data_IF_772323850815
#
_entry.id   IF_772323850815
#
_cell.length_a   1.000
_cell.length_b   1.000
_cell.length_c   1.000
_cell.angle_alpha   90.00
_cell.angle_beta   90.00
_cell.angle_gamma   90.00
#
_symmetry.space_group_name_H-M   'P 1'
#
loop_
_entity.id
_entity.type
_entity.pdbx_description
1 polymer ?
#
# COMPACT_ATOMS: atom_id res chain seq x y z
N UNK A 1 17.38 -6.25 24.89
CA UNK A 1 17.44 -4.90 24.61
C UNK A 1 16.81 -3.92 23.53
N UNK A 2 16.33 -2.74 23.91
CA UNK A 2 15.97 -1.82 23.29
C UNK A 2 17.25 -1.69 21.89
N UNK A 3 16.53 -1.70 20.31
CA UNK A 3 17.10 -1.50 19.27
C UNK A 3 17.98 -0.31 19.13
N UNK A 4 18.74 -0.59 18.45
CA UNK A 4 20.15 0.79 18.74
C UNK A 4 19.18 1.52 17.77
N UNK A 5 18.00 1.60 17.29
CA UNK A 5 17.45 2.54 15.84
C UNK A 5 16.15 1.77 15.91
N UNK A 6 15.00 3.17 16.11
CA UNK A 6 13.75 2.32 16.07
C UNK A 6 13.42 2.03 14.81
N UNK A 7 12.71 1.18 14.23
CA UNK A 7 12.20 1.07 12.99
C UNK A 7 10.99 1.89 12.76
N UNK A 8 11.03 2.53 10.83
CA UNK A 8 10.26 3.29 10.85
C UNK A 8 8.59 2.50 10.66
N UNK A 9 8.08 3.53 11.08
CA UNK A 9 6.29 2.92 11.52
C UNK A 9 5.26 3.51 11.07
N UNK A 10 4.26 2.75 10.85
CA UNK A 10 3.33 3.72 10.67
C UNK A 10 1.60 2.36 10.74
N UNK A 11 0.81 3.24 9.87
CA UNK A 11 -0.23 1.89 10.01
C UNK A 11 -1.32 1.83 8.25
N UNK A 12 -1.64 0.91 7.81
CA UNK A 12 -2.69 1.00 7.06
C UNK A 12 -4.16 0.92 7.81
N UNK A 13 -4.79 2.40 7.37
CA UNK A 13 -5.80 2.64 8.08
C UNK A 13 -6.96 2.53 7.27
N UNK A 14 -7.23 1.57 6.20
CA UNK A 14 -7.83 1.16 5.47
C UNK A 14 -7.80 1.90 3.82
N UNK A 15 -8.30 0.94 2.83
CA UNK A 15 -8.65 1.18 1.58
C UNK A 15 -9.23 2.85 1.70
N UNK A 16 -8.52 3.65 -0.08
CA UNK A 16 -9.43 4.85 -0.06
C UNK A 16 -9.26 6.11 0.86
N UNK A 17 -8.45 5.71 1.80
CA UNK A 17 -8.44 6.79 3.21
C UNK A 17 -7.48 8.11 3.14
N UNK A 18 -8.11 8.99 3.45
CA UNK A 18 -7.26 10.33 2.69
C UNK A 18 -5.78 10.00 4.17
N UNK A 19 -4.96 10.76 3.49
CA UNK A 19 -3.56 11.08 4.65
C UNK A 19 -3.50 12.23 5.76
N UNK A 20 -5.32 12.24 6.13
CA UNK A 20 -5.85 13.14 7.08
C UNK A 20 -5.69 12.24 8.27
N UNK A 21 -6.13 10.97 8.35
CA UNK A 21 -6.13 9.31 9.66
C UNK A 21 -4.63 9.60 10.04
N UNK A 22 -3.71 9.42 9.17
CA UNK A 22 -2.47 9.47 9.74
C UNK A 22 -1.86 10.54 10.53
N UNK A 23 -2.22 11.68 10.31
CA UNK A 23 -2.40 12.48 11.54
C UNK A 23 -3.28 12.36 12.80
N UNK A 24 -4.10 12.11 12.71
CA UNK A 24 -5.00 11.24 13.53
C UNK A 24 -4.62 10.27 14.39
N UNK A 25 -3.59 9.20 13.70
CA UNK A 25 -2.66 8.77 13.88
C UNK A 25 -1.77 8.93 14.77
N UNK A 26 -1.19 9.72 14.29
CA UNK A 26 -0.15 10.46 14.53
C UNK A 26 -0.39 11.38 16.32
N UNK A 27 -1.73 11.81 16.51
CA UNK A 27 -2.08 12.58 17.07
C UNK A 27 -2.49 11.81 18.63
N UNK A 28 -3.24 10.71 18.29
CA UNK A 28 -3.33 9.10 19.45
C UNK A 28 -1.83 9.11 19.82
N UNK A 29 -0.91 9.14 18.81
CA UNK A 29 0.41 8.47 19.71
C UNK A 29 1.39 9.70 20.31
N UNK A 30 0.53 10.25 21.06
CA UNK A 30 1.09 11.40 21.60
C UNK A 30 1.83 12.22 20.53
N UNK A 31 1.27 12.89 19.05
CA UNK A 31 2.19 13.46 18.16
C UNK A 31 3.43 12.90 17.75
N UNK A 32 3.45 11.26 17.84
CA UNK A 32 4.70 10.87 17.22
C UNK A 32 4.70 10.92 15.76
N UNK A 33 6.48 11.40 15.52
CA UNK A 33 6.92 11.25 14.27
C UNK A 33 6.40 9.54 13.51
N UNK A 34 4.92 9.97 12.59
CA UNK A 34 4.68 8.69 11.89
C UNK A 34 5.54 8.71 10.12
N UNK A 35 6.48 7.75 9.97
CA UNK A 35 7.20 8.17 8.92
C UNK A 35 6.57 7.21 7.79
N UNK A 36 5.38 6.32 7.91
CA UNK A 36 5.56 5.26 6.89
C UNK A 36 3.87 5.62 6.80
N UNK A 37 3.62 6.04 5.32
CA UNK A 37 2.25 6.19 4.94
C UNK A 37 1.54 4.56 4.16
N UNK A 38 0.62 4.07 4.54
CA UNK A 38 0.37 3.14 3.40
C UNK A 38 -1.18 2.73 3.44
N UNK A 39 -1.09 2.54 1.68
CA UNK A 39 -2.34 3.00 1.40
C UNK A 39 -2.48 1.65 -0.20
N UNK A 40 -3.80 1.01 -0.66
CA UNK A 40 -3.73 0.70 -1.53
C UNK A 40 -4.11 1.09 -3.05
N UNK A 41 -4.37 0.61 -4.22
CA UNK A 41 -4.82 1.15 -5.50
C UNK A 41 -6.28 -0.04 -5.16
N UNK A 42 -7.21 0.81 -5.51
CA UNK A 42 -8.28 -0.37 -5.75
C UNK A 42 -7.82 -1.41 -7.01
N UNK A 43 -8.21 -2.00 -7.18
CA UNK A 43 -8.18 -3.16 -8.28
C UNK A 43 -9.22 -3.58 -9.37
N UNK A 44 -10.18 -3.01 -8.92
CA UNK A 44 -11.50 -3.68 -9.34
C UNK A 44 -11.30 -3.43 -11.28
N UNK A 45 -10.72 -2.32 -11.92
CA UNK A 45 -10.72 -2.25 -13.49
C UNK A 45 -9.24 -1.72 -13.35
N UNK A 46 -8.81 -1.69 -14.37
CA UNK A 46 -7.19 -1.16 -15.37
C UNK A 46 -6.72 0.72 -14.68
N UNK A 47 -8.18 1.47 -14.70
CA UNK A 47 -7.85 2.50 -14.50
C UNK A 47 -8.02 3.21 -13.11
N UNK A 48 -8.46 1.96 -12.02
CA UNK A 48 -7.60 2.18 -10.92
C UNK A 48 -6.26 2.07 -10.71
N UNK A 49 -5.93 0.58 -11.40
CA UNK A 49 -4.39 0.62 -11.09
C UNK A 49 -3.42 1.11 -11.87
N UNK A 50 -4.00 2.15 -12.98
CA UNK A 50 -2.95 3.34 -13.50
C UNK A 50 -3.15 4.24 -12.61
N UNK A 51 -3.69 4.65 -11.30
CA UNK A 51 -3.59 5.56 -10.28
C UNK A 51 -4.23 6.63 -10.48
N UNK A 52 -5.36 6.85 -9.78
CA UNK A 52 -6.07 7.73 -9.88
C UNK A 52 -5.33 9.14 -9.32
N UNK A 53 -5.45 10.21 -9.50
CA UNK A 53 -4.53 11.22 -8.89
C UNK A 53 -5.77 12.00 -7.86
N UNK A 54 -6.55 12.09 -7.76
CA UNK A 54 -7.43 11.95 -6.74
C UNK A 54 -7.14 11.24 -5.26
N UNK A 55 -6.72 10.26 -5.49
CA UNK A 55 -5.92 9.15 -4.50
C UNK A 55 -4.67 9.19 -3.88
N UNK A 56 -3.56 9.56 -4.95
CA UNK A 56 -2.24 9.17 -5.02
C UNK A 56 -1.80 10.90 -4.99
N UNK A 57 -2.16 12.23 -5.07
CA UNK A 57 -1.60 13.27 -4.75
C UNK A 57 -1.97 13.83 -2.91
N UNK A 58 -2.79 13.30 -2.52
CA UNK A 58 -3.11 13.83 -1.06
C UNK A 58 -1.87 12.50 -0.14
N UNK A 59 -1.13 11.63 -1.09
CA UNK A 59 -0.42 10.65 -0.15
C UNK A 59 1.48 10.93 -0.83
N UNK A 60 1.29 12.16 -2.17
CA UNK A 60 2.29 12.13 -2.67
C UNK A 60 3.03 13.89 -1.56
N UNK A 61 1.83 14.33 -1.56
CA UNK A 61 2.09 15.73 -0.78
C UNK A 61 2.84 15.26 0.85
N UNK A 62 1.89 13.99 1.29
CA UNK A 62 2.39 13.60 2.36
C UNK A 62 3.43 13.08 2.47
N UNK A 63 3.77 12.50 1.30
CA UNK A 63 5.06 11.56 1.98
C UNK A 63 6.43 12.68 1.40
N UNK A 64 6.18 13.71 0.82
CA UNK A 64 7.22 15.27 0.60
C UNK A 64 7.51 16.08 2.04
N UNK A 65 6.31 16.03 2.53
CA UNK A 65 6.21 16.82 3.72
C UNK A 65 7.49 16.71 4.70
N UNK A 66 8.10 15.64 5.07
CA UNK A 66 9.08 15.08 5.88
C UNK A 66 10.28 14.40 4.71
N UNK A 67 10.97 14.75 4.69
CA UNK A 67 12.52 14.09 4.25
C UNK A 67 12.42 12.43 4.67
N UNK A 68 12.19 12.57 5.43
CA UNK A 68 12.23 10.64 6.25
C UNK A 68 11.36 10.03 6.34
N UNK A 69 9.88 10.37 5.48
CA UNK A 69 8.77 9.73 4.95
C UNK A 69 8.91 8.62 4.48
N UNK A 70 8.15 7.53 3.73
CA UNK A 70 7.83 7.01 3.11
C UNK A 70 6.56 6.60 2.93
N UNK A 71 6.30 6.32 1.42
CA UNK A 71 5.04 6.24 1.11
C UNK A 71 5.13 4.47 0.53
N UNK A 72 4.14 3.73 1.09
CA UNK A 72 4.17 2.09 1.01
C UNK A 72 2.83 1.94 -0.19
N UNK A 73 2.94 1.44 -1.63
CA UNK A 73 1.40 1.68 -1.69
C UNK A 73 1.13 0.30 -2.72
N UNK A 74 0.18 -0.59 -2.25
CA UNK A 74 -0.11 -1.66 -2.68
C UNK A 74 -0.88 -1.51 -4.10
N UNK A 75 -0.01 -2.16 -5.01
CA UNK A 75 -0.33 -2.48 -6.38
C UNK A 75 -0.68 -3.66 -7.26
N UNK A 76 -1.99 -3.98 -7.39
CA UNK A 76 -2.87 -5.40 -7.97
C UNK A 76 -2.20 -5.63 -9.34
N UNK A 77 -1.72 -6.87 -9.24
CA UNK A 77 -0.97 -6.93 -10.87
C UNK A 77 -2.16 -7.22 -11.63
N UNK A 78 -3.12 -7.45 -11.58
CA UNK A 78 -4.27 -7.93 -12.68
C UNK A 78 -5.73 -6.69 -12.10
N UNK A 79 -6.56 -6.39 -12.93
CA UNK A 79 -8.08 -6.05 -12.55
C UNK A 79 -8.90 -7.25 -12.33
N UNK A 80 -9.84 -6.87 -11.41
CA UNK A 80 -10.69 -7.95 -10.44
C UNK A 80 -10.15 -8.78 -9.27
N UNK A 81 -8.50 -7.49 -8.90
CA UNK A 81 -8.19 -8.34 -8.14
C UNK A 81 -8.74 -9.24 -6.86
N UNK A 82 -10.23 -8.94 -6.64
CA UNK A 82 -10.83 -9.73 -5.40
C UNK A 82 -12.01 -10.27 -6.08
N UNK A 83 -11.94 -10.20 -7.58
CA UNK A 83 -13.17 -10.77 -8.45
C UNK A 83 -13.30 -12.20 -8.18
N UNK A 84 -13.14 -13.00 -7.63
CA UNK A 84 -13.12 -14.47 -7.14
C UNK A 84 -13.04 -15.10 -8.73
N UNK A 85 -11.93 -14.92 -9.16
CA UNK A 85 -11.73 -15.32 -10.61
C UNK A 85 -11.33 -17.24 -11.10
N UNK A 86 -11.38 -17.68 -11.36
CA UNK A 86 -11.03 -19.39 -11.29
C UNK A 86 -9.65 -19.44 -11.55
N UNK A 87 -8.89 -20.50 -11.52
CA UNK A 87 -7.63 -20.74 -11.18
C UNK A 87 -7.39 -21.08 -13.41
N UNK A 88 -8.31 -21.13 -13.97
CA UNK A 88 -7.61 -20.95 -15.23
C UNK A 88 -7.77 -20.08 -15.86
N UNK A 89 -8.59 -19.31 -15.73
CA UNK A 89 -8.65 -17.87 -16.16
C UNK A 89 -7.22 -16.55 -15.22
N UNK A 90 -6.98 -17.25 -14.18
CA UNK A 90 -5.98 -16.52 -13.19
C UNK A 90 -4.75 -16.96 -14.11
N UNK A 91 -4.83 -18.05 -14.58
CA UNK A 91 -3.25 -18.84 -15.39
C UNK A 91 -3.22 -18.19 -17.00
N UNK A 92 -4.41 -17.87 -17.51
CA UNK A 92 -4.57 -17.06 -18.55
C UNK A 92 -3.86 -15.88 -18.26
N UNK A 93 -4.52 -15.01 -17.38
CA UNK A 93 -4.20 -13.89 -17.25
C UNK A 93 -2.51 -13.18 -17.02
N UNK A 94 -2.31 -14.43 -16.06
CA UNK A 94 -0.86 -14.47 -16.22
C UNK A 94 -0.19 -14.49 -17.06
N UNK A 95 -0.31 -15.54 -18.27
CA UNK A 95 0.54 -15.49 -19.18
C UNK A 95 0.43 -14.36 -20.24
N UNK A 96 -0.77 -13.82 -20.20
CA UNK A 96 -0.61 -12.14 -20.97
C UNK A 96 0.27 -11.12 -20.01
N UNK A 97 0.17 -11.31 -19.47
CA UNK A 97 0.63 -10.15 -18.31
C UNK A 97 2.46 -10.43 -18.52
N UNK A 98 2.64 -11.99 -18.72
CA UNK A 98 4.16 -12.42 -18.52
C UNK A 98 4.55 -11.64 -20.35
N UNK A 99 3.40 -12.02 -20.94
CA UNK A 99 3.53 -11.49 -22.68
C UNK A 99 4.08 -10.16 -22.51
N UNK A 100 3.50 -9.34 -21.52
CA UNK A 100 3.62 -7.88 -21.90
C UNK A 100 2.26 -6.79 -22.37
N UNK A 101 0.87 -7.51 -22.18
CA UNK A 101 -0.22 -7.18 -22.51
C UNK A 101 -0.47 -5.74 -22.01
N UNK A 102 0.11 -5.73 -20.51
CA UNK A 102 -0.42 -4.70 -19.55
C UNK A 102 0.65 -3.80 -19.27
N UNK A 103 1.79 -3.64 -19.67
CA UNK A 103 2.70 -2.84 -19.43
C UNK A 103 2.64 -1.47 -19.40
N UNK A 104 2.02 -1.44 -20.05
CA UNK A 104 1.35 0.41 -20.17
C UNK A 104 0.51 1.14 -19.10
N UNK A 105 -0.32 -0.06 -18.14
CA UNK A 105 -0.48 0.04 -17.58
C UNK A 105 0.03 0.40 -16.13
N UNK A 106 1.51 -0.18 -15.45
CA UNK A 106 2.48 -0.10 -14.89
C UNK A 106 2.92 1.15 -15.49
N UNK A 107 3.59 1.95 -16.46
CA UNK A 107 4.05 2.68 -16.62
C UNK A 107 3.34 4.13 -16.76
N UNK A 108 2.09 4.05 -17.03
CA UNK A 108 1.25 5.33 -16.49
C UNK A 108 1.55 5.25 -15.04
N UNK A 109 1.37 4.46 -13.75
CA UNK A 109 1.36 4.47 -12.72
C UNK A 109 2.44 4.92 -12.28
N UNK A 110 3.53 4.63 -12.66
CA UNK A 110 5.15 5.11 -12.36
C UNK A 110 5.16 6.20 -12.75
N UNK A 111 4.74 6.70 -14.20
CA UNK A 111 4.62 8.39 -14.54
C UNK A 111 4.00 9.04 -13.59
N UNK A 112 2.94 8.95 -13.05
CA UNK A 112 2.25 9.59 -12.15
C UNK A 112 3.08 9.35 -10.55
N UNK A 113 3.26 8.47 -10.22
CA UNK A 113 4.25 8.94 -9.33
C UNK A 113 5.36 9.49 -9.19
N UNK A 114 6.24 9.82 -10.45
CA UNK A 114 7.23 10.49 -10.26
C UNK A 114 6.96 11.97 -10.51
N UNK A 115 5.63 11.77 -11.52
CA UNK A 115 5.07 12.89 -11.85
C UNK A 115 4.90 14.02 -10.24
N UNK A 116 3.79 13.56 -9.65
CA UNK A 116 3.03 13.67 -8.16
C UNK A 116 4.77 14.25 -6.87
N UNK A 117 5.58 13.89 -7.61
CA UNK A 117 6.96 14.07 -6.32
C UNK A 117 7.09 13.02 -5.65
N UNK A 118 6.76 11.85 -5.74
CA UNK A 118 6.66 10.33 -4.85
C UNK A 118 7.35 9.65 -6.02
N UNK A 119 8.57 9.77 -6.54
CA UNK A 119 9.41 8.70 -6.98
C UNK A 119 10.34 7.41 -6.29
N UNK A 120 10.47 7.70 -5.64
CA UNK A 120 10.93 6.36 -4.03
C UNK A 120 9.65 6.06 -3.31
N UNK A 121 8.35 5.44 -3.88
CA UNK A 121 7.87 5.45 -3.31
C UNK A 121 7.99 3.52 -3.25
N UNK A 122 8.12 3.21 -2.07
CA UNK A 122 7.79 0.89 -1.86
C UNK A 122 6.74 0.83 -2.66
N UNK A 123 6.45 0.16 -3.71
CA UNK A 123 5.38 -0.78 -4.23
C UNK A 123 5.48 -2.00 -4.08
N UNK A 124 3.90 -2.43 -3.36
CA UNK A 124 3.62 -4.29 -2.89
C UNK A 124 3.10 -4.34 -3.83
N UNK A 125 4.12 -5.04 -4.92
CA UNK A 125 3.63 -5.29 -6.14
C UNK A 125 2.57 -6.97 -5.65
N UNK A 126 1.80 -6.90 -6.14
CA UNK A 126 0.68 -8.19 -6.28
C UNK A 126 1.03 -8.70 -4.37
N UNK A 127 0.44 -8.39 -3.59
CA UNK A 127 0.55 -9.07 -2.26
C UNK A 127 0.23 -10.13 -2.00
N UNK A 128 0.08 -11.00 -0.98
CA UNK A 128 -0.49 -12.39 -0.65
C UNK A 128 -0.67 -13.22 -1.97
N UNK A 129 0.44 -13.18 -2.67
CA UNK A 129 0.20 -13.56 -3.11
C UNK A 129 0.30 -15.60 -3.56
N UNK A 130 0.44 -16.29 -2.57
CA UNK A 130 0.58 -17.47 -1.99
C UNK A 130 -0.68 -18.28 -1.68
N UNK A 131 -1.67 -16.74 -1.09
CA UNK A 131 -2.76 -17.80 -0.82
C UNK A 131 -3.69 -18.03 -2.26
N UNK A 132 -5.33 -17.73 -1.96
CA UNK A 132 -5.89 -18.14 -2.94
C UNK A 132 -7.21 -16.91 -3.34
N UNK A 133 -6.79 -15.71 -2.11
CA UNK A 133 -7.61 -14.27 -2.43
C UNK A 133 -8.15 -13.51 -3.83
N UNK A 134 -6.60 -13.18 -3.88
CA UNK A 134 -6.54 -12.52 -5.31
C UNK A 134 -6.67 -13.01 -6.19
N UNK A 135 -6.74 -11.94 -7.83
CA UNK A 135 -6.41 -12.22 -9.53
C UNK A 135 -5.22 -12.73 -9.02
N UNK A 136 -4.12 -12.00 -8.77
CA UNK A 136 -3.18 -12.30 -9.06
C UNK A 136 -2.15 -13.48 -7.98
N UNK A 137 -2.73 -14.90 -7.98
CA UNK A 137 -2.41 -15.56 -6.98
C UNK A 137 -1.55 -16.29 -7.87
N UNK A 138 -0.17 -16.54 -7.30
CA UNK A 138 0.85 -17.14 -7.86
C UNK A 138 0.55 -19.06 -8.40
N UNK A 139 -0.33 -19.50 -7.33
CA UNK A 139 0.04 -21.19 -7.80
C UNK A 139 -0.81 -21.59 -9.00
N UNK A 140 -1.54 -20.23 -9.30
CA UNK A 140 -2.01 -21.45 -11.24
C UNK A 140 -0.83 -21.36 -12.00
N UNK A 141 0.08 -20.43 -11.97
CA UNK A 141 0.96 -20.59 -13.15
C UNK A 141 2.51 -19.79 -12.63
N UNK A 142 3.53 -20.46 -11.43
CA UNK A 142 4.31 -19.39 -10.64
C UNK A 142 5.40 -19.14 -11.68
N UNK A 143 5.60 -19.78 -12.96
CA UNK A 143 6.23 -19.40 -13.72
C UNK A 143 5.95 -17.92 -14.62
N UNK A 144 4.77 -18.13 -14.96
CA UNK A 144 3.78 -17.21 -15.59
C UNK A 144 4.03 -15.62 -14.74
N UNK A 145 3.48 -16.07 -13.42
CA UNK A 145 3.83 -15.59 -12.24
C UNK A 145 4.87 -14.34 -12.68
N UNK A 146 6.11 -14.95 -12.06
CA UNK A 146 7.73 -14.68 -11.28
C UNK A 146 7.89 -13.70 -13.10
N UNK A 147 7.73 -14.32 -14.18
CA UNK A 147 8.18 -13.41 -15.61
C UNK A 147 7.06 -12.50 -15.59
N UNK A 148 5.81 -12.42 -15.18
CA UNK A 148 4.78 -11.09 -15.19
C UNK A 148 5.20 -9.97 -14.07
N UNK A 149 5.82 -10.00 -12.76
CA UNK A 149 5.84 -9.32 -12.14
C UNK A 149 7.58 -8.75 -12.29
N UNK A 150 8.26 -9.43 -13.00
CA UNK A 150 9.32 -8.84 -13.67
C UNK A 150 9.29 -7.75 -14.78
N UNK A 151 8.11 -8.56 -15.17
CA UNK A 151 7.94 -7.10 -16.71
C UNK A 151 7.07 -5.73 -15.91
N UNK A 152 6.33 -6.00 -15.27
CA UNK A 152 6.33 -4.86 -14.61
C UNK A 152 7.28 -3.70 -13.72
N UNK A 153 8.20 -4.48 -13.03
CA UNK A 153 9.15 -3.84 -12.64
C UNK A 153 9.79 -3.22 -13.66
N UNK A 154 10.28 -4.08 -14.28
CA UNK A 154 10.88 -3.40 -16.14
C UNK A 154 10.49 -2.29 -16.40
N UNK A 155 9.29 -2.59 -16.91
CA UNK A 155 8.64 -1.36 -17.06
C UNK A 155 8.14 -0.21 -16.19
N UNK A 156 8.29 0.00 -14.71
CA UNK A 156 8.41 0.86 -13.89
C UNK A 156 9.79 1.89 -14.17
N UNK A 157 10.55 0.39 -14.04
CA UNK A 157 12.20 1.31 -13.74
C UNK A 157 12.45 2.18 -14.96
N UNK A 158 11.72 1.56 -16.31
CA UNK A 158 12.08 2.43 -17.64
C UNK A 158 11.37 4.04 -17.45
N UNK A 159 10.87 4.50 -16.21
CA UNK A 159 10.90 5.42 -16.24
C UNK A 159 11.43 6.85 -15.55
N UNK A 160 12.15 7.61 -16.67
CA UNK A 160 13.20 8.53 -16.08
C UNK A 160 12.90 9.46 -14.32
N UNK A 161 13.69 9.57 -13.67
CA UNK A 161 13.40 10.04 -12.28
C UNK A 161 13.22 9.34 -11.36
N UNK A 162 12.62 7.85 -11.33
CA UNK A 162 11.98 6.68 -10.27
C UNK A 162 13.04 6.53 -9.56
N UNK A 163 13.21 6.10 -8.88
CA UNK A 163 13.66 5.20 -7.57
C UNK A 163 12.70 4.14 -6.44
N UNK A 164 11.83 3.74 -7.41
CA UNK A 164 11.05 2.61 -6.44
C UNK A 164 11.75 1.83 -5.93
N UNK A 165 11.51 1.06 -4.98
CA UNK A 165 11.39 -0.27 -4.31
C UNK A 165 10.69 -1.17 -4.74
N UNK A 166 10.64 -2.13 -4.67
CA UNK A 166 9.67 -3.12 -5.40
C UNK A 166 9.21 -4.81 -3.76
N UNK A 167 8.58 -4.60 -3.35
CA UNK A 167 8.79 -5.04 -2.26
C UNK A 167 7.65 -6.54 -2.31
N UNK A 168 8.45 -7.62 -2.21
CA UNK A 168 7.79 -8.79 -2.45
C UNK A 168 7.09 -9.49 -1.10
N UNK A 169 6.48 -9.61 -1.41
CA UNK A 169 5.19 -9.45 0.40
C UNK A 169 4.34 -10.75 0.52
N UNK A 170 4.87 -11.96 0.76
CA UNK A 170 3.42 -13.08 1.05
C UNK A 170 2.67 -13.06 1.88
N UNK A 171 1.60 -13.28 2.41
CA UNK A 171 1.08 -13.69 3.99
C UNK A 171 1.71 -15.21 4.16
N UNK A 172 1.87 -14.95 5.68
CA UNK A 172 2.77 -15.85 6.54
C UNK A 172 2.12 -17.16 6.86
N UNK A 173 3.55 -18.45 6.55
CA UNK A 173 2.61 -19.60 6.74
C UNK A 173 2.76 -19.94 5.56
N UNK A 174 2.21 -21.71 5.47
CA UNK A 174 2.36 -22.16 3.96
C UNK A 174 1.26 -21.68 2.86
N UNK A 175 0.00 -21.35 3.42
CA UNK A 175 -0.90 -21.04 2.53
C UNK A 175 -1.68 -22.33 1.47
N UNK A 176 -1.89 -21.71 0.44
CA UNK A 176 -2.14 -22.37 -0.86
C UNK A 176 -1.19 -22.94 -1.67
N UNK A 177 0.07 -21.91 -1.58
CA UNK A 177 1.76 -22.78 -1.66
C UNK A 177 2.38 -22.05 -1.28
N UNK A 178 3.61 -23.00 -1.83
CA UNK A 178 5.05 -21.92 -0.75
C UNK A 178 5.23 -20.81 -1.43
N UNK A 179 5.84 -19.27 -0.55
CA UNK A 179 5.82 -18.21 -0.89
C UNK A 179 6.95 -17.90 -2.06
N UNK A 180 8.11 -18.93 -1.11
CA UNK A 180 9.81 -19.19 -1.96
C UNK A 180 9.19 -19.81 -3.72
N UNK A 181 8.61 -20.29 -4.14
CA UNK A 181 8.40 -20.53 -5.36
C UNK A 181 7.50 -19.50 -6.54
N UNK A 182 6.98 -18.17 -5.39
CA UNK A 182 6.91 -17.23 -6.30
C UNK A 182 7.63 -16.13 -6.71
N UNK A 183 9.18 -16.46 -6.11
CA UNK A 183 9.89 -15.47 -5.72
C UNK A 183 10.72 -14.81 -7.28
N UNK A 184 10.39 -13.69 -7.15
CA UNK A 184 10.95 -13.33 -8.80
C UNK A 184 12.39 -12.89 -9.04
N UNK A 185 13.33 -13.10 -8.16
CA UNK A 185 14.60 -12.62 -7.99
C UNK A 185 15.07 -11.63 -7.46
N UNK A 186 16.22 -11.76 -7.35
CA UNK A 186 16.76 -10.38 -6.26
C UNK A 186 17.28 -9.06 -7.14
N UNK A 187 17.44 -9.19 -8.66
CA UNK A 187 17.51 -8.03 -9.29
C UNK A 187 16.16 -7.20 -9.51
N UNK A 188 15.40 -7.89 -9.39
CA UNK A 188 13.65 -7.22 -9.39
C UNK A 188 13.17 -6.90 -8.06
N UNK A 189 13.49 -7.68 -7.11
CA UNK A 189 13.36 -7.59 -5.50
C UNK A 189 13.99 -6.37 -4.70
N UNK A 190 13.87 -5.87 -3.73
CA UNK A 190 14.64 -4.74 -3.22
C UNK A 190 13.75 -4.98 -1.58
N UNK A 191 12.98 -5.68 -1.57
CA UNK A 191 12.35 -5.73 0.19
C UNK A 191 11.65 -6.99 -0.05
N UNK A 192 11.81 -8.19 1.03
CA UNK A 192 11.15 -9.39 1.20
C UNK A 192 10.57 -9.14 2.60
N UNK A 193 8.72 -8.60 2.11
CA UNK A 193 7.62 -8.54 2.73
C UNK A 193 7.53 -9.50 3.41
N UNK A 194 6.10 -9.31 4.60
CA UNK A 194 5.05 -10.30 5.16
C UNK A 194 3.92 -9.78 5.67
N UNK A 195 3.11 -10.12 5.06
CA UNK A 195 1.76 -9.82 6.11
C UNK A 195 1.62 -11.11 7.50
N UNK A 196 1.60 -10.49 8.38
CA UNK A 196 1.32 -11.31 9.34
C UNK A 196 0.31 -10.96 10.66
N UNK A 197 -0.62 -11.80 10.98
CA UNK A 197 -1.83 -11.70 11.47
C UNK A 197 -1.87 -12.24 12.71
N UNK A 198 -2.15 -11.76 13.75
CA UNK A 198 -2.60 -12.96 15.04
C UNK A 198 -3.62 -13.87 14.46
N UNK A 199 -3.46 -15.11 13.95
CA UNK A 199 -4.28 -16.10 13.63
C UNK A 199 -3.62 -17.45 13.08
N UNK A 200 -4.56 -18.57 12.66
CA UNK A 200 -3.91 -19.92 12.49
C UNK A 200 -3.40 -19.61 11.22
N UNK A 201 -2.28 -20.84 10.56
CA UNK A 201 -1.98 -21.68 11.40
C UNK A 201 -0.94 -21.16 13.19
N UNK A 202 -0.43 -22.35 13.99
CA UNK A 202 -0.50 -21.82 14.89
C UNK A 202 -1.31 -20.93 16.39
N UNK A 203 -0.72 -21.11 17.16
CA UNK A 203 -1.94 -20.49 18.71
C UNK A 203 -0.71 -19.87 19.20
N UNK A 204 0.38 -19.39 18.90
CA UNK A 204 1.27 -18.33 19.65
C UNK A 204 2.19 -17.51 18.82
N UNK A 205 2.76 -16.63 19.61
CA UNK A 205 4.15 -15.81 18.39
C UNK A 205 5.07 -17.09 18.25
N UNK A 206 5.83 -17.82 18.84
CA UNK A 206 6.47 -18.93 18.96
C UNK A 206 5.84 -19.61 17.85
N UNK A 207 4.97 -19.99 17.51
CA UNK A 207 4.71 -20.98 16.37
C UNK A 207 4.42 -20.08 15.29
N UNK A 208 3.91 -18.47 15.08
CA UNK A 208 4.30 -18.09 13.80
C UNK A 208 5.48 -17.96 13.50
N UNK A 209 6.64 -17.72 14.48
CA UNK A 209 8.36 -18.01 14.32
C UNK A 209 8.57 -19.10 13.46
N UNK A 210 8.34 -20.03 13.80
CA UNK A 210 8.74 -21.16 13.90
C UNK A 210 7.98 -22.72 12.49
N UNK A 211 6.86 -22.07 12.50
CA UNK A 211 6.33 -22.48 11.31
C UNK A 211 6.55 -23.00 10.30
N UNK A 212 6.34 -23.41 9.02
CA UNK A 212 7.13 -23.19 7.72
C UNK A 212 6.69 -22.26 7.04
N UNK A 213 7.67 -21.84 6.33
CA UNK A 213 7.06 -20.09 5.84
C UNK A 213 7.04 -19.36 6.89
N UNK A 214 6.88 -19.14 7.71
CA UNK A 214 7.04 -18.18 8.77
C UNK A 214 7.98 -16.97 9.06
N UNK A 215 7.82 -16.30 10.40
CA UNK A 215 8.75 -15.17 10.33
C UNK A 215 10.24 -15.18 10.25
N UNK A 216 10.79 -16.72 10.76
CA UNK A 216 12.08 -17.16 10.87
C UNK A 216 12.52 -17.39 9.39
N UNK A 217 12.03 -17.83 8.39
CA UNK A 217 11.97 -18.23 7.06
C UNK A 217 12.07 -17.00 6.30
N UNK A 218 11.40 -16.03 6.64
CA UNK A 218 11.24 -14.73 5.82
C UNK A 218 12.58 -14.54 6.36
N UNK A 219 13.25 -14.08 7.49
CA UNK A 219 14.30 -13.28 7.92
C UNK A 219 15.73 -14.21 7.29
N UNK A 220 15.48 -15.89 7.51
CA UNK A 220 16.63 -16.29 6.70
C UNK A 220 16.75 -15.93 5.39
N UNK A 221 15.82 -16.04 4.97
CA UNK A 221 15.68 -16.17 3.12
C UNK A 221 15.91 -14.32 2.53
N UNK A 222 15.63 -13.51 3.21
CA UNK A 222 15.82 -12.28 3.30
C UNK A 222 17.55 -11.85 3.60
N UNK A 223 18.46 -12.09 4.72
CA UNK A 223 19.46 -12.96 5.02
C UNK A 223 20.45 -13.00 3.69
N UNK A 224 19.99 -14.41 2.92
CA UNK A 224 20.50 -15.40 2.37
C UNK A 224 20.57 -14.32 0.79
N UNK A 225 19.45 -13.36 0.44
CA UNK A 225 19.23 -12.71 -0.71
C UNK A 225 19.86 -11.28 -0.29
N UNK A 226 20.40 -10.73 0.59
CA UNK A 226 20.84 -9.54 1.29
C UNK A 226 20.09 -8.97 1.15
N UNK A 227 19.39 -8.86 1.58
CA UNK A 227 18.00 -7.60 1.43
C UNK A 227 16.88 -7.57 2.91
N UNK A 228 17.10 -6.38 3.43
CA UNK A 228 15.96 -6.06 4.05
C UNK A 228 14.29 -6.91 4.68
N UNK A 229 14.15 -6.83 5.54
CA UNK A 229 12.37 -7.26 5.75
C UNK A 229 11.96 -6.21 5.69
N UNK A 230 10.52 -6.10 5.51
CA UNK A 230 9.24 -5.57 5.68
C UNK A 230 8.28 -6.70 6.50
N UNK A 231 6.92 -5.05 7.34
CA UNK A 231 5.71 -6.23 7.44
C UNK A 231 4.33 -4.77 7.00
N UNK A 232 4.43 -5.10 5.81
CA UNK A 232 3.32 -4.10 5.25
C UNK A 232 2.07 -3.79 5.38
N UNK A 233 1.97 -5.32 6.13
CA UNK A 233 0.26 -5.72 6.99
C UNK A 233 0.74 -6.47 8.47
N UNK A 234 0.24 -6.33 9.67
CA UNK A 234 0.58 -7.01 10.47
C UNK A 234 -0.70 -6.26 11.50
N UNK A 235 -1.23 -7.28 12.59
CA UNK A 235 -1.95 -6.86 13.37
C UNK A 235 -2.75 -8.02 14.20
N UNK A 236 -3.99 -8.20 15.15
CA UNK A 236 -4.94 -9.30 15.72
C UNK A 236 -5.85 -9.57 14.49
N UNK A 237 -5.97 -10.98 14.64
CA UNK A 237 -7.04 -10.99 13.77
C UNK A 237 -8.24 -12.35 14.97
N UNK A 238 -7.86 -13.59 14.78
CA UNK A 238 -8.88 -14.87 15.39
C UNK A 238 -8.66 -14.51 17.16
N UNK A 239 -7.62 -14.46 17.59
CA UNK A 239 -7.06 -14.29 19.27
C UNK A 239 -7.92 -13.25 19.93
N UNK A 240 -8.22 -11.92 19.06
CA UNK A 240 -8.79 -10.88 19.92
C UNK A 240 -7.76 -10.20 20.60
N UNK A 241 -8.20 -9.36 21.53
CA UNK A 241 -7.12 -8.94 22.46
C UNK A 241 -6.05 -9.14 22.74
N UNK A 242 -4.59 -9.59 22.06
CA UNK A 242 -3.28 -10.14 22.45
C UNK A 242 -2.37 -9.08 22.61
N UNK A 243 -2.53 -8.78 23.68
CA UNK A 243 -1.35 -7.12 24.00
C UNK A 243 0.52 -8.31 24.11
N UNK A 244 0.40 -9.30 24.18
CA UNK A 244 1.35 -9.93 23.98
C UNK A 244 1.86 -10.27 22.84
N UNK A 245 1.23 -10.54 22.07
CA UNK A 245 1.32 -10.77 20.36
C UNK A 245 1.72 -9.29 19.85
N UNK A 246 1.76 -8.38 20.08
CA UNK A 246 1.55 -6.63 19.61
C UNK A 246 3.29 -6.86 19.81
N UNK A 247 3.38 -6.81 21.72
CA UNK A 247 4.66 -6.35 22.13
C UNK A 247 5.90 -7.72 21.42
N UNK A 248 5.72 -8.59 21.25
CA UNK A 248 6.53 -9.87 20.44
C UNK A 248 6.60 -9.30 19.23
N UNK A 249 5.78 -9.00 18.19
CA UNK A 249 5.88 -8.83 17.05
C UNK A 249 6.66 -6.65 16.90
N UNK A 250 6.11 -6.43 17.47
CA UNK A 250 7.39 -4.65 17.83
C UNK A 250 8.20 -5.27 18.12
N UNK A 251 8.76 -6.08 19.20
CA UNK A 251 10.36 -6.43 19.55
C UNK A 251 11.02 -7.31 18.76
N UNK A 252 9.99 -8.39 17.73
CA UNK A 252 10.89 -9.30 16.39
C UNK A 252 11.28 -8.13 15.34
N UNK A 253 10.46 -7.06 14.73
CA UNK A 253 10.96 -6.12 13.81
C UNK A 253 11.90 -5.18 13.93
N UNK A 254 12.27 -5.10 15.67
CA UNK A 254 13.03 -4.61 16.44
C UNK A 254 14.34 -4.46 15.92
N UNK A 255 14.56 -6.37 16.42
CA UNK A 255 15.98 -6.84 16.47
C UNK A 255 16.28 -7.67 14.87
N UNK A 256 15.70 -7.55 14.11
CA UNK A 256 16.10 -7.91 12.37
C UNK A 256 16.26 -6.89 11.95
N UNK A 257 16.91 -6.65 10.77
CA UNK A 257 16.90 -6.11 9.20
C UNK A 257 16.12 -5.22 8.77
N UNK A 258 14.78 -4.45 9.89
CA UNK A 258 13.55 -4.33 8.84
C UNK A 258 13.21 -2.83 8.78
N UNK A 259 13.06 -3.10 7.49
CA UNK A 259 13.18 -1.36 6.36
C UNK A 259 11.70 -0.15 7.61
N UNK A 260 10.73 -1.11 7.38
CA UNK A 260 9.53 -0.62 7.63
C UNK A 260 8.42 -1.18 7.96
N UNK A 261 7.15 -1.20 8.70
CA UNK A 261 6.09 -1.71 9.43
C UNK A 261 5.25 -0.79 9.57
N UNK A 262 3.94 -1.58 9.18
CA UNK A 262 2.56 -0.69 9.08
C UNK A 262 1.76 -1.86 9.49
N UNK A 263 0.90 -1.33 10.95
CA UNK A 263 -0.30 -2.10 11.54
C UNK A 263 -1.59 -1.63 11.03
N UNK A 264 -2.36 -2.81 10.76
CA UNK A 264 -3.66 -2.70 9.94
C UNK A 264 -4.54 -2.30 10.97
N UNK A 265 -4.85 -1.05 10.96
CA UNK A 265 -5.38 -0.22 12.32
C UNK A 265 -6.98 -0.23 11.61
N UNK A 266 -8.05 -0.98 11.29
CA UNK A 266 -9.54 -1.16 11.52
C UNK A 266 -9.74 -2.34 12.12
N UNK A 267 -10.78 -2.77 12.92
CA UNK A 267 -11.58 -4.24 13.54
C UNK A 267 -11.54 -5.20 12.51
N UNK A 268 -11.16 -6.24 13.08
CA UNK A 268 -10.43 -6.43 13.95
C UNK A 268 -9.22 -6.65 14.44
N UNK A 269 -8.42 -5.95 13.76
CA UNK A 269 -7.12 -5.84 13.47
C UNK A 269 -6.25 -4.79 14.20
N UNK A 270 -7.04 -3.88 14.18
CA UNK A 270 -6.53 -2.26 14.88
C UNK A 270 -6.15 -2.31 16.16
N UNK A 271 -5.04 -1.17 16.56
CA UNK A 271 -4.99 -0.92 17.86
C UNK A 271 -5.47 0.36 18.30
N UNK A 272 -5.82 0.79 17.48
CA UNK A 272 -6.35 2.68 17.41
C UNK A 272 -7.88 2.75 17.56
N UNK A 273 -8.16 2.06 16.01
CA UNK A 273 -9.65 2.46 15.83
C UNK A 273 -10.31 1.05 15.91
N UNK A 274 -10.71 0.23 17.12
CA UNK A 274 -10.66 -0.98 17.18
C UNK A 274 -11.05 -1.26 19.22
N UNK A 275 -12.36 -0.58 19.10
CA UNK A 275 -12.39 -0.83 21.02
C UNK A 275 -12.84 -1.84 21.29
N UNK A 276 -12.35 -3.11 20.80
CA UNK A 276 -12.33 -4.80 21.11
C UNK A 276 -11.12 -4.70 21.89
N UNK A 277 -9.76 -4.21 21.32
CA UNK A 277 -8.45 -4.62 21.47
C UNK A 277 -7.59 -3.12 22.79
N UNK A 278 -8.42 -2.91 23.86
CA UNK A 278 -7.61 -1.84 24.63
C UNK A 278 -6.19 -2.21 25.06
N UNK A 279 -6.14 -3.77 25.64
CA UNK A 279 -4.91 -3.96 25.95
C UNK A 279 -3.53 -4.32 24.91
N UNK A 280 -3.94 -4.29 23.41
CA UNK A 280 -3.25 -4.06 22.28
C UNK A 280 -2.90 -3.06 22.15
N UNK A 281 -3.56 -1.91 22.33
CA UNK A 281 -3.61 -0.77 21.88
C UNK A 281 -2.93 0.18 22.96
N UNK A 282 -2.93 -0.35 24.31
CA UNK A 282 -1.94 0.29 25.31
C UNK A 282 -0.37 -0.52 25.48
N UNK A 283 -0.58 -1.68 24.92
CA UNK A 283 0.68 -2.37 24.60
C UNK A 283 1.42 -1.25 23.62
N UNK A 284 0.83 -1.18 22.77
CA UNK A 284 1.61 -0.63 21.23
C UNK A 284 2.34 0.96 21.51
N UNK A 285 1.08 1.58 22.46
CA UNK A 285 1.47 2.56 22.58
C UNK A 285 2.77 3.16 23.45
N UNK A 286 2.54 2.25 24.44
CA UNK A 286 3.85 2.05 25.47
C UNK A 286 5.10 1.42 24.66
N UNK A 287 5.08 0.52 23.96
CA UNK A 287 6.57 0.33 23.67
C UNK A 287 6.86 1.40 22.55
N UNK A 288 6.03 2.22 21.26
CA UNK A 288 6.62 3.31 20.80
C UNK A 288 6.91 4.01 21.62
N UNK A 289 6.39 4.86 22.38
CA UNK A 289 6.66 5.73 23.49
C UNK A 289 8.18 5.48 24.48
N UNK A 290 8.53 4.47 24.90
CA UNK A 290 9.66 4.01 25.05
C UNK A 290 11.35 3.57 23.97
N UNK A 291 10.64 3.64 23.02
CA UNK A 291 11.90 3.88 21.66
C UNK A 291 12.11 5.04 21.33
N UNK A 292 10.69 6.39 21.34
CA UNK A 292 11.13 7.48 21.14
C UNK A 292 11.59 8.30 22.57
N UNK A 293 11.92 7.86 23.00
CA UNK A 293 12.68 8.48 24.45
C UNK A 293 12.08 9.60 24.86
N UNK A 294 12.69 10.47 25.50
CA UNK A 294 11.50 11.41 26.39
C UNK A 294 11.62 12.53 25.05
N UNK A 295 10.28 13.03 24.99
CA UNK A 295 10.21 14.36 23.93
C UNK A 295 11.02 15.20 24.51
N UNK A 296 12.03 16.49 23.80
CA UNK A 296 12.96 16.91 23.84
C UNK A 296 11.97 17.65 24.94
N UNK A 297 11.68 18.39 25.80
CA UNK A 297 11.59 19.54 26.78
C UNK A 297 11.16 20.66 25.61
N UNK A 298 10.11 21.45 25.64
CA UNK A 298 10.19 22.50 25.17
C UNK A 298 11.00 23.34 25.43
N UNK A 299 12.18 23.80 24.89
CA UNK A 299 13.00 24.80 24.83
C UNK A 299 12.54 26.12 25.88
N UNK A 300 12.78 26.49 26.57
CA UNK A 300 11.48 27.97 27.45
C UNK A 300 12.21 29.05 26.24
N UNK A 301 10.58 29.50 25.63
CA UNK A 301 10.63 30.17 24.94
C UNK A 301 11.57 31.93 25.50
N UNK A 302 12.19 32.18 24.05
CA UNK A 302 13.24 33.09 24.86
C UNK A 302 11.92 34.38 25.62
N UNK A 303 12.60 35.03 26.62
CA UNK A 303 12.02 35.96 27.74
C UNK A 303 12.06 36.97 26.57
N UNK A 304 10.65 37.48 26.35
CA UNK A 304 10.54 38.95 26.06
C UNK A 304 11.95 40.22 26.43
N UNK A 305 12.78 40.24 25.17
CA UNK A 305 13.57 41.32 24.83
C UNK A 305 13.02 42.81 25.50
N UNK A 306 13.57 43.65 26.10
CA UNK A 306 12.79 44.25 27.04
C UNK A 306 12.54 45.73 25.80
N UNK A 307 11.41 46.23 25.68
CA UNK A 307 10.88 47.06 24.40
C UNK A 307 12.42 48.36 24.13
N UNK A 308 12.37 48.70 23.27
CA UNK A 308 13.37 50.36 23.71
C UNK A 308 12.30 51.00 24.08
N UNK A 309 12.91 51.99 25.16
CA UNK A 309 12.40 53.44 25.74
C UNK A 309 11.78 54.09 24.82
N UNK A 310 11.08 55.43 24.13
CA UNK A 310 10.75 55.85 23.57
C UNK A 310 11.57 57.19 23.64
N UNK A 311 12.39 56.79 22.30
CA UNK A 311 13.28 58.60 21.72
C UNK A 311 12.28 59.35 21.34
N UNK A 312 12.60 60.70 21.96
CA UNK A 312 12.11 61.64 22.06
C UNK A 312 12.07 62.17 19.98
N UNK A 313 10.58 62.85 19.78
CA UNK A 313 10.26 63.21 18.70
C UNK A 313 11.26 64.02 18.08
N UNK A 314 11.55 64.17 16.77
CA UNK A 314 11.97 65.63 16.05
C UNK A 314 10.87 66.23 15.41
N UNK A 315 10.57 67.60 15.60
CA UNK A 315 10.19 69.00 14.85
C UNK A 315 9.85 68.39 13.68
N UNK A 316 8.35 69.36 13.23
CA UNK A 316 8.13 68.92 11.69
C UNK A 316 9.09 70.02 11.20
N UNK A 317 9.41 69.22 9.60
CA UNK A 317 9.94 69.96 8.67
C UNK A 317 9.57 69.90 7.17
N UNK A 318 8.89 71.10 6.77
CA UNK A 318 8.45 71.58 5.32
C UNK A 318 7.80 70.04 4.53
N UNK A 319 6.11 71.06 4.06
CA UNK A 319 5.75 69.82 2.93
C UNK A 319 6.36 70.31 1.67
N UNK A 320 6.75 68.96 0.82
CA UNK A 320 6.99 68.75 -0.67
C UNK A 320 5.51 69.33 -1.48
N UNK A 321 5.83 69.77 -2.73
CA UNK A 321 4.97 70.19 -3.56
C UNK A 321 4.35 69.09 -4.09
N UNK A 322 3.41 69.06 -5.53
CA UNK A 322 2.86 67.82 -5.69
C UNK A 322 3.00 67.54 -6.93
N UNK A 323 3.08 66.02 -7.38
CA UNK A 323 3.81 65.80 -7.99
C UNK A 323 2.77 65.10 -9.24
N UNK A 324 3.30 65.13 -10.92
CA UNK A 324 2.59 65.20 -11.85
C UNK A 324 1.41 64.27 -12.02
N UNK A 325 0.04 64.13 -12.58
CA UNK A 325 -0.71 63.16 -12.81
C UNK A 325 -0.30 62.25 -14.01
N UNK A 326 -0.57 61.08 -13.63
CA UNK A 326 0.02 60.06 -15.05
C UNK A 326 -0.79 59.91 -16.20
N UNK A 327 -0.48 59.64 -17.00
CA UNK A 327 -1.54 59.93 -18.73
C UNK A 327 -1.72 58.37 -18.93
N UNK A 328 -3.04 58.55 -19.27
CA UNK A 328 -3.67 57.13 -19.76
C UNK A 328 -2.66 56.04 -20.38
N UNK A 329 -2.89 55.29 -20.03
CA UNK A 329 -2.93 53.66 -20.62
C UNK A 329 -3.47 53.36 -21.88
N UNK A 330 -2.85 53.07 -22.71
CA UNK A 330 -3.78 52.34 -23.97
C UNK A 330 -4.76 51.44 -24.41
N UNK A 331 -5.67 51.42 -24.56
CA UNK A 331 -6.95 50.48 -24.87
C UNK A 331 -6.45 48.90 -25.65
N UNK A 332 -6.85 48.31 -24.59
CA UNK A 332 -6.86 46.54 -25.27
C UNK A 332 -7.51 46.43 -26.50
N UNK A 333 -6.81 45.32 -27.48
CA UNK A 333 -7.62 45.31 -28.44
C UNK A 333 -8.38 43.87 -28.86
N UNK A 334 -9.32 43.88 -29.04
CA UNK A 334 -10.47 42.76 -29.02
C UNK A 334 -9.60 40.88 -29.16
N UNK A 335 -10.53 40.62 -28.42
CA UNK A 335 -9.84 38.97 -28.51
C UNK A 335 -9.83 38.46 -30.62
N UNK A 336 -9.37 37.40 -30.92
CA UNK A 336 -9.94 36.87 -32.53
C UNK A 336 -10.66 36.01 -32.09
N UNK A 337 -12.04 36.10 -33.29
CA UNK A 337 -13.26 35.26 -33.33
C UNK A 337 -12.68 33.81 -33.01
N UNK A 338 -13.52 33.20 -32.70
CA UNK A 338 -13.36 31.49 -32.37
C UNK A 338 -14.01 31.06 -33.97
N UNK A 339 -12.94 30.23 -34.20
CA UNK A 339 -13.23 29.39 -35.35
C UNK A 339 -14.25 28.28 -35.42
N UNK A 340 -14.98 27.61 -36.21
CA UNK A 340 -16.02 26.23 -35.56
C UNK A 340 -15.26 25.25 -35.60
N UNK A 341 -16.01 24.56 -34.78
CA UNK A 341 -15.79 22.98 -34.31
C UNK A 341 -15.93 22.30 -35.73
N UNK A 342 -15.42 21.06 -35.86
CA UNK A 342 -15.55 20.21 -36.83
C UNK A 342 -16.94 19.19 -36.41
N UNK A 343 -17.63 19.15 -36.85
CA UNK A 343 -18.77 18.20 -36.83
C UNK A 343 -18.29 16.79 -36.74
N UNK A 344 -18.88 15.99 -35.85
CA UNK A 344 -18.55 14.45 -35.70
C UNK A 344 -19.93 13.74 -36.31
N UNK A 345 -19.19 13.11 -37.34
CA UNK A 345 -19.81 11.86 -38.11
C UNK A 345 -20.14 10.89 -37.39
N UNK A 346 -20.78 10.39 -37.14
CA UNK A 346 -21.90 9.66 -36.60
C UNK A 346 -21.39 8.02 -37.08
N UNK A 347 -20.88 7.27 -36.67
CA UNK A 347 -20.63 5.82 -37.23
C UNK A 347 -21.92 5.20 -37.38
N UNK A 348 -21.97 4.33 -37.97
CA UNK A 348 -22.95 3.31 -38.28
C UNK A 348 -23.18 2.21 -37.55
N UNK A 349 -24.56 1.94 -36.84
CA UNK A 349 -24.86 1.05 -36.26
C UNK A 349 -24.16 -0.45 -36.64
N UNK A 350 -24.13 -1.10 -35.46
CA UNK A 350 -23.54 -2.64 -36.22
C UNK A 350 -24.50 -3.73 -36.21
N UNK A 351 -24.37 -4.58 -37.73
CA UNK A 351 -25.35 -5.44 -37.87
C UNK A 351 -25.26 -6.57 -36.83
N UNK A 352 -26.68 -6.91 -37.05
CA UNK A 352 -27.25 -7.98 -36.16
C UNK A 352 -26.06 -9.22 -36.15
N UNK A 353 -25.57 -9.85 -34.97
CA UNK A 353 -25.17 -11.02 -35.14
C UNK A 353 -26.45 -12.33 -35.45
N UNK A 354 -26.50 -12.89 -35.97
CA UNK A 354 -27.50 -14.39 -35.66
C UNK A 354 -27.34 -15.64 -34.44
N UNK A 355 -28.29 -15.28 -34.19
CA UNK A 355 -28.67 -16.62 -32.62
C UNK A 355 -28.16 -17.53 -33.18
N UNK A 356 -26.95 -18.35 -32.51
CA UNK A 356 -26.68 -19.67 -32.18
C UNK A 356 -27.27 -20.84 -32.23
N UNK A 357 -27.38 -21.51 -32.94
CA UNK A 357 -28.37 -23.25 -33.23
C UNK A 357 -28.55 -23.72 -31.82
N UNK A 358 -29.05 -24.55 -30.92
CA UNK A 358 -29.18 -25.08 -29.92
C UNK A 358 -28.30 -26.68 -30.17
N UNK A 359 -27.56 -26.74 -29.10
CA UNK A 359 -27.16 -28.03 -29.27
C UNK A 359 -27.46 -28.94 -28.67
N UNK A 360 -27.06 -30.28 -29.54
CA UNK A 360 -27.96 -31.85 -28.75
C UNK A 360 -27.99 -31.86 -27.37
N UNK A 361 -28.65 -32.62 -26.55
CA UNK A 361 -29.03 -33.07 -25.24
C UNK A 361 -28.02 -33.95 -25.06
N UNK A 362 -27.28 -33.89 -24.19
CA UNK A 362 -26.73 -34.96 -23.32
C UNK A 362 -27.33 -36.12 -22.60
N UNK A 363 -26.79 -37.12 -22.69
CA UNK A 363 -27.72 -38.47 -22.01
C UNK A 363 -27.45 -38.23 -20.45
N UNK A 364 -27.75 -38.95 -20.36
CA UNK A 364 -28.23 -39.34 -18.43
C UNK A 364 -26.88 -39.72 -17.67
N UNK A 365 -26.47 -39.27 -16.65
CA UNK A 365 -25.29 -40.21 -16.07
C UNK A 365 -25.78 -40.90 -15.31
N UNK A 366 -25.00 -42.07 -15.02
CA UNK A 366 -25.71 -43.84 -14.28
C UNK A 366 -25.50 -43.00 -12.47
N UNK A 367 -26.33 -43.55 -12.06
CA UNK A 367 -26.49 -43.71 -10.29
C UNK A 367 -25.56 -44.14 -9.47
N UNK A 368 -25.08 -43.69 -8.68
CA UNK A 368 -23.96 -43.83 -7.97
C UNK A 368 -24.23 -44.93 -7.03
N UNK A 369 -23.26 -46.03 -6.99
CA UNK A 369 -22.90 -47.02 -5.83
C UNK A 369 -22.82 -46.89 -4.46
N UNK A 370 -23.41 -47.58 -3.58
CA UNK A 370 -23.44 -47.22 -2.62
C UNK A 370 -21.91 -47.68 -1.86
N UNK A 371 -21.16 -47.18 -1.47
CA UNK A 371 -19.73 -47.95 -0.71
C UNK A 371 -18.92 -46.93 -0.83
N UNK A 372 -18.89 -45.55 0.19
CA UNK A 372 -17.98 -44.82 0.48
C UNK A 372 -17.95 -44.50 2.47
N UNK A 373 -16.70 -44.94 2.58
CA UNK A 373 -16.18 -44.21 3.89
C UNK A 373 -15.92 -42.93 4.28
N UNK A 374 -16.57 -42.43 5.11
CA UNK A 374 -16.10 -41.17 5.02
C UNK A 374 -14.83 -40.50 5.70
N UNK A 375 -14.28 -39.87 4.55
CA UNK A 375 -13.02 -39.13 4.69
C UNK A 375 -13.36 -38.61 5.77
N UNK A 376 -12.33 -37.90 6.28
CA UNK A 376 -12.49 -36.73 7.44
C UNK A 376 -12.49 -34.83 6.51
N UNK A 377 -13.04 -34.43 7.76
CA UNK A 377 -13.46 -32.56 7.62
C UNK A 377 -12.26 -32.01 6.87
N UNK A 378 -11.91 -31.55 5.48
CA UNK A 378 -10.71 -30.51 4.95
C UNK A 378 -11.00 -29.38 5.55
N UNK A 379 -10.28 -28.91 6.19
CA UNK A 379 -10.38 -27.48 6.68
C UNK A 379 -10.39 -26.84 5.96
N UNK A 380 -11.64 -26.01 6.65
CA UNK A 380 -12.14 -24.61 6.43
C UNK A 380 -11.08 -24.14 5.12
N UNK A 381 -11.22 -23.21 4.48
CA UNK A 381 -10.19 -22.38 3.73
C UNK A 381 -10.31 -21.45 4.02
N UNK A 382 -9.14 -20.53 4.55
CA UNK A 382 -9.70 -19.13 5.18
C UNK A 382 -9.94 -18.21 3.79
N UNK A 383 -10.74 -17.47 4.27
CA UNK A 383 -10.60 -15.61 3.08
C UNK A 383 -10.40 -14.52 4.15
N UNK A 384 -9.84 -14.16 3.68
CA UNK A 384 -9.39 -12.66 4.05
C UNK A 384 -10.73 -11.84 3.87
N UNK A 385 -11.21 -11.44 4.93
CA UNK A 385 -12.66 -10.39 4.97
C UNK A 385 -12.33 -9.02 4.64
N UNK A 386 -11.97 -8.58 3.69
CA UNK A 386 -12.07 -7.63 3.00
C UNK A 386 -13.16 -6.66 3.72
N UNK A 387 -14.01 -6.31 4.62
CA UNK A 387 -15.43 -5.82 4.33
C UNK A 387 -16.05 -4.94 3.34
N UNK A 388 -17.07 -6.00 2.64
CA UNK A 388 -17.56 -5.39 2.14
C UNK A 388 -18.38 -3.78 2.64
N UNK A 389 -17.86 -2.65 1.99
CA UNK A 389 -18.39 -1.19 2.27
C UNK A 389 -18.91 -0.74 1.19
#
# INVERSE_FOLDING_TARGET
>A
MLPSHPVPFGAFLGSYQSDDRIYQFSSWLNHAHVQVGHTYLPGNNWQDIDGSITLLAPWAEWRTSAPDRMLILGVPMQQANEGDLDDDTVRYLLAQGAAGAFDRHFLELARRLVALGAPDTVITLGWEMNGTTYSSRCHPDPASWRTYWRRIVTAMRSVPGQRFRFDFDPTRGPDDNPWTECYPGDDVTDVIGMDSYDMEPGSSFQDFVTEPYGLQQQVTFAATHHKPVSYPEWGLYHYGDDPDYVRQMLAWMATHDTLYQTVTDYCPHGVWECDSNPGSSEAYRSFLSAIAGPSPSPSPSPSPSPSPSPSAAPSPSASPSPSPKPSPSPSASPPPARSPSPSFLTPPAPSATPSPSPSPSRPPAPSPSADATPTPPTPARYRPVHDRL
#
